data_IF_758240577172
#
_entry.id   IF_758240577172
#
_cell.length_a   1.000
_cell.length_b   1.000
_cell.length_c   1.000
_cell.angle_alpha   90.00
_cell.angle_beta   90.00
_cell.angle_gamma   90.00
#
_symmetry.space_group_name_H-M   'P 1'
#
loop_
_entity.id
_entity.type
_entity.pdbx_description
1 polymer ?
#
# COMPACT_ATOMS: atom_id res chain seq x y z
N UNK A 1 7.34 11.38 25.51
CA UNK A 1 7.27 10.42 24.26
C UNK A 1 6.10 11.23 23.12
N UNK A 2 5.67 10.95 21.91
CA UNK A 2 4.43 11.35 21.29
C UNK A 2 4.34 10.07 20.72
N UNK A 3 2.79 9.95 19.86
CA UNK A 3 1.95 9.06 18.59
C UNK A 3 1.59 9.37 18.29
N UNK A 4 1.13 9.06 17.14
CA UNK A 4 0.13 9.66 16.06
C UNK A 4 -1.21 8.53 16.71
N UNK A 5 -2.46 8.78 16.31
CA UNK A 5 -3.39 7.88 15.62
C UNK A 5 -4.28 8.30 14.24
N UNK A 6 -4.17 7.00 13.89
CA UNK A 6 -4.99 7.33 12.39
C UNK A 6 -5.99 7.13 11.90
N UNK A 7 -6.75 8.32 11.87
CA UNK A 7 -8.58 8.11 11.39
C UNK A 7 -8.71 8.18 10.39
N UNK A 8 -9.89 7.38 9.59
CA UNK A 8 -10.12 7.33 8.33
C UNK A 8 -11.69 7.77 8.50
N UNK A 9 -12.04 8.63 8.24
CA UNK A 9 -13.42 9.66 7.92
C UNK A 9 -14.06 9.58 9.73
N UNK A 10 -12.56 10.44 10.65
CA UNK A 10 -13.55 10.28 12.24
C UNK A 10 -12.91 8.82 12.85
N UNK A 11 -13.24 7.60 12.04
CA UNK A 11 -12.80 6.39 12.99
C UNK A 11 -11.70 6.27 13.08
N UNK A 12 -11.14 5.69 13.88
CA UNK A 12 -9.41 4.96 14.05
C UNK A 12 -9.54 3.94 14.20
N UNK A 13 -8.75 3.69 12.85
CA UNK A 13 -7.61 2.73 12.66
C UNK A 13 -6.79 1.78 12.68
N UNK A 14 -5.54 2.85 13.10
CA UNK A 14 -4.76 2.42 13.62
C UNK A 14 -3.69 3.35 14.73
N UNK A 15 -2.97 3.31 15.36
CA UNK A 15 -2.24 3.92 16.11
C UNK A 15 -0.50 3.48 16.03
N UNK A 16 0.28 4.59 16.06
CA UNK A 16 1.46 4.30 16.17
C UNK A 16 2.43 4.05 17.88
N UNK A 17 3.29 3.65 17.85
CA UNK A 17 3.78 3.37 19.28
C UNK A 17 4.44 4.55 19.66
N UNK A 18 5.04 5.34 20.63
CA UNK A 18 5.28 6.29 21.70
C UNK A 18 6.71 6.68 21.25
N UNK A 19 7.15 7.19 20.54
CA UNK A 19 8.63 8.05 20.68
C UNK A 19 9.05 8.92 21.60
N UNK A 20 10.48 9.30 21.84
CA UNK A 20 10.61 9.87 22.61
C UNK A 20 11.13 11.38 21.29
N UNK A 21 11.02 12.14 22.07
CA UNK A 21 11.17 13.93 21.39
C UNK A 21 12.58 13.61 21.20
N UNK A 22 12.73 13.91 20.12
CA UNK A 22 14.40 13.87 19.41
C UNK A 22 14.10 15.35 18.84
N UNK A 23 15.43 15.83 18.03
CA UNK A 23 15.30 16.78 17.08
C UNK A 23 14.00 16.71 16.26
N UNK A 24 13.89 15.21 16.00
CA UNK A 24 12.78 14.80 15.03
C UNK A 24 12.67 13.47 15.26
N UNK A 25 11.65 13.57 15.27
CA UNK A 25 10.61 12.04 15.44
C UNK A 25 10.29 11.14 14.37
N UNK A 26 10.95 10.20 14.03
CA UNK A 26 10.68 9.46 13.24
C UNK A 26 10.07 8.13 13.89
N UNK A 27 8.56 8.15 13.48
CA UNK A 27 8.01 6.42 13.88
C UNK A 27 8.56 5.54 12.57
N UNK A 28 8.52 5.81 11.73
CA UNK A 28 8.63 4.43 10.32
C UNK A 28 7.83 3.55 10.35
N UNK A 29 6.61 3.71 10.82
CA UNK A 29 5.20 2.53 10.80
C UNK A 29 4.89 2.84 9.82
N UNK A 30 4.44 1.30 9.09
CA UNK A 30 3.55 1.97 8.04
C UNK A 30 2.01 0.65 8.23
N UNK A 31 0.78 1.26 7.87
CA UNK A 31 -0.14 0.75 8.07
C UNK A 31 -0.65 0.45 6.58
N UNK A 32 -1.82 -0.64 6.56
CA UNK A 32 -1.94 -1.28 5.39
C UNK A 32 -3.80 -1.38 6.09
N UNK A 33 -4.82 -1.44 4.95
CA UNK A 33 -5.91 -1.35 5.18
C UNK A 33 -6.70 -2.04 3.51
N UNK A 34 -7.74 -2.78 3.91
CA UNK A 34 -8.43 -3.97 2.78
C UNK A 34 -9.55 -3.70 3.14
N UNK A 35 -10.28 -3.76 2.21
CA UNK A 35 -11.65 -3.91 1.94
C UNK A 35 -12.79 -2.55 2.23
N UNK A 36 -11.65 -1.37 2.14
CA UNK A 36 -12.75 -0.43 3.01
C UNK A 36 -13.66 0.66 2.40
N UNK A 37 -14.37 0.77 2.87
CA UNK A 37 -15.63 1.67 1.62
C UNK A 37 -15.10 3.16 1.08
N UNK A 38 -15.73 3.85 0.71
CA UNK A 38 -15.89 4.78 -0.19
C UNK A 38 -15.28 5.76 1.18
N UNK A 39 -14.28 6.75 0.80
CA UNK A 39 -13.78 7.36 2.60
C UNK A 39 -13.23 8.66 1.42
N UNK A 40 -13.99 10.07 2.72
CA UNK A 40 -13.32 11.30 2.42
C UNK A 40 -12.21 11.96 2.69
N UNK A 41 -11.52 11.04 3.83
CA UNK A 41 -10.47 12.23 4.43
C UNK A 41 -9.79 11.02 5.31
N UNK A 42 -8.44 11.17 5.43
CA UNK A 42 -7.39 10.48 5.94
C UNK A 42 -7.01 11.83 7.41
N UNK A 43 -7.42 11.50 8.67
CA UNK A 43 -6.90 12.53 9.39
C UNK A 43 -5.78 11.29 10.85
N UNK A 44 -4.62 12.43 10.90
CA UNK A 44 -3.93 12.03 11.76
C UNK A 44 -3.75 12.90 12.77
N UNK A 45 -4.21 12.61 14.09
CA UNK A 45 -3.92 13.15 15.35
C UNK A 45 -2.49 12.33 15.75
N UNK A 46 -2.06 13.86 16.46
CA UNK A 46 -0.85 13.69 17.60
C UNK A 46 -1.11 13.88 18.73
N UNK A 47 -0.63 12.81 19.54
CA UNK A 47 -0.55 12.97 21.16
C UNK A 47 0.42 12.85 21.62
N UNK A 48 0.63 13.73 22.98
CA UNK A 48 2.04 13.65 23.79
C UNK A 48 1.69 12.60 24.91
N UNK A 49 2.53 11.56 24.65
CA UNK A 49 2.62 10.08 25.70
C UNK A 49 2.76 10.87 27.52
N UNK A 50 2.11 10.67 28.40
CA UNK A 50 2.68 11.29 29.22
C UNK A 50 2.40 10.16 30.17
N UNK A 51 2.94 10.15 31.15
CA UNK A 51 3.02 8.85 32.43
C UNK A 51 2.03 9.35 33.11
N UNK A 52 1.46 8.13 33.54
CA UNK A 52 0.52 7.49 34.18
C UNK A 52 0.28 8.71 35.79
N UNK A 53 1.42 8.99 35.84
CA UNK A 53 1.45 9.47 37.87
C UNK A 53 1.35 11.24 37.22
N UNK A 54 0.96 11.92 36.27
CA UNK A 54 0.73 13.04 36.04
C UNK A 54 -0.58 13.29 35.44
N UNK A 55 -1.75 12.66 36.42
CA UNK A 55 -3.05 12.59 35.82
C UNK A 55 -4.06 13.97 35.64
N UNK A 56 -2.83 15.16 36.14
CA UNK A 56 -3.81 16.58 36.21
C UNK A 56 -3.37 17.24 35.35
N UNK A 57 -3.00 17.35 34.00
CA UNK A 57 -2.89 17.70 32.43
C UNK A 57 -3.97 17.10 31.81
N UNK A 58 -4.72 18.05 31.63
CA UNK A 58 -5.88 17.00 30.55
C UNK A 58 -5.35 17.35 28.95
N UNK A 59 -4.21 18.03 28.94
CA UNK A 59 -4.27 18.32 27.60
C UNK A 59 -3.18 17.88 26.92
N UNK A 60 -2.85 16.64 26.38
CA UNK A 60 -1.43 15.89 25.98
C UNK A 60 -2.39 15.59 24.17
N UNK A 61 -3.14 16.66 23.82
CA UNK A 61 -3.57 16.47 22.16
C UNK A 61 -2.47 17.67 21.41
N UNK A 62 -1.62 17.60 20.76
CA UNK A 62 -1.11 18.09 20.12
C UNK A 62 -1.69 19.10 19.17
N UNK A 63 -2.60 18.02 18.24
CA UNK A 63 -3.40 18.93 16.58
C UNK A 63 -3.24 17.97 15.84
N UNK A 64 -4.00 17.97 14.71
CA UNK A 64 -4.19 16.89 13.69
C UNK A 64 -3.56 17.52 12.36
N UNK A 65 -3.28 16.64 11.66
CA UNK A 65 -3.23 16.85 9.99
C UNK A 65 -4.87 15.89 9.06
N UNK A 66 -5.39 16.69 8.73
CA UNK A 66 -6.54 16.50 7.62
C UNK A 66 -6.25 15.98 6.10
N UNK A 67 -6.30 15.04 5.49
CA UNK A 67 -5.51 15.09 3.97
C UNK A 67 -6.67 14.48 3.30
N UNK A 68 -7.73 15.20 2.62
CA UNK A 68 -9.01 14.66 1.62
C UNK A 68 -8.39 13.28 0.76
N UNK A 69 -9.28 12.76 1.06
CA UNK A 69 -8.65 11.63 -0.16
C UNK A 69 -8.54 11.92 -1.69
N UNK A 70 -9.00 12.58 -1.94
CA UNK A 70 -8.54 12.83 -3.78
C UNK A 70 -7.76 13.47 -3.75
N UNK A 71 -6.80 13.57 -2.86
CA UNK A 71 -5.12 14.17 -3.03
C UNK A 71 -4.63 13.49 -2.95
N UNK A 72 -4.54 12.05 -2.39
CA UNK A 72 -3.70 10.21 -2.15
C UNK A 72 -4.44 9.35 -3.06
N UNK A 73 -5.34 10.17 -3.88
CA UNK A 73 -6.16 8.65 -4.51
C UNK A 73 -5.04 8.39 -5.97
N UNK A 74 -4.94 7.36 -6.14
CA UNK A 74 -3.94 6.45 -7.77
C UNK A 74 -3.11 5.70 -7.26
N UNK A 75 -2.55 5.29 -8.02
CA UNK A 75 -1.62 4.23 -8.32
C UNK A 75 -0.32 4.53 -7.91
N UNK A 76 0.66 6.06 -7.49
CA UNK A 76 1.58 6.50 -7.01
C UNK A 76 1.38 6.54 -5.46
N UNK A 77 2.14 6.62 -4.55
CA UNK A 77 2.49 7.05 -3.16
C UNK A 77 2.56 8.49 -3.16
N UNK A 78 1.71 9.51 -2.34
CA UNK A 78 2.09 10.32 -2.62
C UNK A 78 2.70 11.10 -0.91
N UNK A 79 3.70 11.54 -1.19
CA UNK A 79 4.78 11.89 -0.15
C UNK A 79 4.77 13.17 0.35
N UNK A 80 4.37 13.75 1.40
CA UNK A 80 4.25 15.45 1.48
C UNK A 80 4.91 15.73 2.83
N UNK A 81 5.06 17.21 3.30
CA UNK A 81 5.40 17.26 4.37
C UNK A 81 3.84 18.16 5.00
N UNK A 82 3.04 17.85 5.65
CA UNK A 82 1.49 18.69 6.32
C UNK A 82 1.71 19.60 7.43
N UNK A 83 1.16 20.46 7.55
CA UNK A 83 1.37 21.51 8.63
C UNK A 83 0.12 20.80 9.49
N UNK A 84 0.25 21.13 10.82
CA UNK A 84 -0.41 19.85 12.03
C UNK A 84 -1.13 21.73 12.35
N UNK A 85 -2.21 21.42 12.24
CA UNK A 85 -3.86 22.13 13.17
C UNK A 85 -3.45 22.32 14.66
N UNK A 86 -2.81 22.99 15.55
CA UNK A 86 -2.70 22.93 16.98
C UNK A 86 -3.85 23.73 17.59
N UNK A 87 -4.55 23.31 18.43
CA UNK A 87 -5.80 23.83 19.03
C UNK A 87 -5.81 25.35 19.36
N UNK A 88 -4.14 25.66 19.59
CA UNK A 88 -3.99 26.86 20.21
C UNK A 88 -3.02 27.61 18.98
N UNK A 89 -3.38 29.09 18.36
CA UNK A 89 -2.58 29.37 17.06
C UNK A 89 -1.25 29.95 18.12
N UNK A 90 -0.33 29.28 17.65
CA UNK A 90 1.32 30.14 18.28
C UNK A 90 1.16 31.50 17.63
N UNK A 91 1.03 32.70 18.23
CA UNK A 91 1.07 33.96 18.19
C UNK A 91 2.76 33.83 17.82
N UNK A 92 2.84 34.37 17.00
CA UNK A 92 4.27 34.80 17.07
C UNK A 92 5.57 34.07 16.31
N UNK A 93 5.40 33.05 16.00
CA UNK A 93 6.49 32.21 15.03
C UNK A 93 5.88 31.98 13.96
N UNK A 94 6.47 32.43 12.75
CA UNK A 94 6.50 31.75 11.06
C UNK A 94 6.98 30.31 11.49
N UNK A 95 5.71 29.09 11.36
CA UNK A 95 6.41 27.97 11.40
C UNK A 95 5.75 27.11 12.34
N UNK A 96 4.43 26.59 12.51
CA UNK A 96 4.31 25.56 13.22
C UNK A 96 4.78 24.42 12.78
N UNK A 97 4.62 23.18 13.34
CA UNK A 97 4.77 21.99 13.74
C UNK A 97 4.51 21.10 12.36
N UNK A 98 4.93 20.57 11.91
CA UNK A 98 4.76 19.82 10.12
C UNK A 98 4.99 18.19 10.49
N UNK A 99 4.31 17.45 9.94
CA UNK A 99 4.36 15.65 9.90
C UNK A 99 4.59 15.22 8.19
N UNK A 100 5.66 14.49 8.17
CA UNK A 100 5.99 14.18 6.94
C UNK A 100 4.97 12.92 6.63
N UNK A 101 4.12 12.26 5.76
CA UNK A 101 3.11 11.41 5.40
C UNK A 101 3.39 10.92 3.89
N UNK A 102 3.68 9.65 4.13
CA UNK A 102 3.29 8.99 2.65
C UNK A 102 2.15 7.86 2.65
N UNK A 103 1.41 8.60 1.75
CA UNK A 103 -0.31 7.96 2.00
C UNK A 103 -0.26 7.82 0.04
N UNK A 104 -1.09 6.42 0.09
CA UNK A 104 -1.48 6.37 -1.50
C UNK A 104 -3.58 5.39 -0.59
N UNK A 105 -4.12 6.16 -1.39
CA UNK A 105 -5.48 5.01 -1.52
C UNK A 105 -5.77 4.66 -2.85
N UNK A 106 -6.46 3.38 -3.42
CA UNK A 106 -6.70 3.41 -4.92
C UNK A 106 -7.95 2.38 -4.26
N UNK A 107 -9.18 2.68 -5.79
CA UNK A 107 -10.10 1.77 -5.47
C UNK A 107 -9.73 0.74 -6.55
N UNK A 108 -10.40 -0.29 -6.83
CA UNK A 108 -10.30 -1.01 -7.37
C UNK A 108 -11.48 -1.91 -7.60
N UNK A 109 -12.00 -1.90 -8.93
CA UNK A 109 -13.34 -2.06 -9.61
C UNK A 109 -13.22 -3.67 -10.22
N UNK A 110 -13.34 -4.71 -9.35
CA UNK A 110 -13.64 -6.19 -9.91
C UNK A 110 -14.77 -6.61 -10.88
N UNK A 111 -14.71 -6.52 -11.66
CA UNK A 111 -16.22 -6.69 -12.88
C UNK A 111 -16.22 -8.31 -12.31
N UNK A 112 -17.80 -8.58 -12.59
CA UNK A 112 -18.05 -10.39 -12.99
C UNK A 112 -16.62 -11.01 -13.75
N UNK A 113 -16.74 -12.70 -13.66
CA UNK A 113 -15.29 -13.71 -13.82
C UNK A 113 -15.64 -13.44 -15.42
N UNK A 114 -16.88 -12.97 -16.18
CA UNK A 114 -16.88 -13.81 -17.34
C UNK A 114 -16.79 -12.44 -18.00
N UNK A 115 -16.20 -11.47 -17.74
CA UNK A 115 -16.07 -10.04 -18.29
C UNK A 115 -14.51 -10.25 -18.36
N UNK A 116 -13.86 -11.06 -17.54
CA UNK A 116 -12.63 -11.45 -17.63
C UNK A 116 -12.20 -12.87 -19.03
N UNK A 117 -12.98 -13.36 -19.41
CA UNK A 117 -13.04 -14.75 -19.67
C UNK A 117 -12.05 -14.57 -20.89
N UNK A 118 -12.23 -13.51 -21.92
CA UNK A 118 -11.49 -13.56 -23.48
C UNK A 118 -10.15 -12.97 -22.72
N UNK A 119 -9.85 -12.45 -21.93
CA UNK A 119 -8.41 -11.95 -21.40
C UNK A 119 -7.77 -13.18 -20.83
N UNK A 120 -8.50 -14.16 -19.88
CA UNK A 120 -7.96 -15.38 -19.70
C UNK A 120 -8.10 -16.58 -20.92
N UNK A 121 -8.48 -16.50 -21.70
CA UNK A 121 -8.40 -17.36 -23.07
C UNK A 121 -7.23 -16.84 -23.90
N UNK A 122 -7.23 -15.43 -23.92
CA UNK A 122 -5.98 -14.63 -24.61
C UNK A 122 -4.22 -15.57 -23.89
N UNK A 123 -4.55 -14.83 -22.59
CA UNK A 123 -3.47 -15.17 -21.33
C UNK A 123 -2.93 -16.58 -21.90
N UNK A 124 -4.08 -17.79 -21.23
CA UNK A 124 -3.83 -18.80 -21.56
C UNK A 124 -3.34 -19.48 -23.01
N UNK A 125 -4.39 -19.25 -24.25
CA UNK A 125 -3.36 -19.51 -25.34
C UNK A 125 -2.11 -18.89 -26.01
N UNK A 126 -1.74 -17.83 -25.40
CA UNK A 126 -0.22 -17.11 -26.07
C UNK A 126 0.67 -16.78 -25.04
N UNK A 127 0.61 -17.81 -23.80
CA UNK A 127 1.43 -17.04 -22.53
C UNK A 127 2.84 -17.00 -22.73
N UNK A 128 3.46 -18.10 -23.83
CA UNK A 128 4.73 -18.74 -24.15
C UNK A 128 5.02 -16.93 -24.98
N UNK A 129 4.35 -16.17 -25.69
CA UNK A 129 4.61 -14.91 -26.68
C UNK A 129 4.69 -13.97 -25.85
N UNK A 130 3.52 -14.13 -25.12
CA UNK A 130 3.87 -12.88 -23.71
C UNK A 130 4.78 -12.94 -22.75
N UNK A 131 5.15 -14.21 -22.25
CA UNK A 131 6.62 -13.88 -21.34
C UNK A 131 7.88 -13.15 -22.47
N UNK A 132 7.86 -14.27 -23.61
CA UNK A 132 8.77 -13.50 -24.75
C UNK A 132 8.75 -11.72 -24.31
N UNK A 133 7.74 -11.54 -25.50
CA UNK A 133 7.30 -9.60 -25.03
C UNK A 133 7.98 -9.06 -24.15
N UNK A 134 7.29 -9.53 -23.01
CA UNK A 134 7.32 -8.68 -21.82
C UNK A 134 8.64 -9.07 -21.01
N UNK A 135 9.08 -9.73 -20.94
CA UNK A 135 10.76 -10.34 -20.25
C UNK A 135 11.81 -8.95 -20.41
N UNK A 136 11.97 -8.39 -21.91
CA UNK A 136 12.96 -7.45 -22.01
C UNK A 136 12.40 -6.45 -21.41
N UNK A 137 10.62 -5.94 -20.98
CA UNK A 137 10.36 -4.50 -20.85
C UNK A 137 10.33 -4.17 -19.69
N UNK A 138 9.56 -5.82 -18.70
CA UNK A 138 9.59 -5.78 -17.43
C UNK A 138 10.62 -5.94 -16.54
N UNK A 139 11.13 -4.90 -15.69
CA UNK A 139 11.41 -4.46 -14.51
C UNK A 139 12.24 -5.99 -13.78
N UNK A 140 13.18 -6.54 -13.36
CA UNK A 140 13.18 -7.80 -12.08
C UNK A 140 12.09 -7.77 -11.49
N UNK A 141 11.81 -6.56 -10.69
CA UNK A 141 10.83 -6.57 -9.07
C UNK A 141 9.04 -6.84 -9.83
N UNK A 142 9.04 -6.74 -10.84
CA UNK A 142 7.80 -6.57 -11.66
C UNK A 142 7.50 -7.88 -12.13
N UNK A 143 8.74 -8.44 -12.78
CA UNK A 143 8.61 -9.99 -12.98
C UNK A 143 8.39 -11.03 -12.39
N UNK A 144 8.69 -10.98 -11.01
CA UNK A 144 7.90 -12.05 -10.01
C UNK A 144 6.10 -11.95 -9.87
N UNK A 145 5.75 -10.40 -9.65
CA UNK A 145 4.64 -10.05 -9.52
C UNK A 145 3.64 -10.90 -10.98
N UNK A 146 4.28 -10.33 -11.92
CA UNK A 146 3.32 -10.57 -13.00
C UNK A 146 3.29 -11.90 -13.60
N UNK A 147 4.60 -13.10 -13.26
CA UNK A 147 4.74 -14.63 -12.86
C UNK A 147 3.44 -15.14 -12.32
N UNK A 148 3.40 -14.48 -11.11
CA UNK A 148 2.18 -14.95 -10.21
C UNK A 148 0.96 -14.95 -10.74
N UNK A 149 0.49 -13.27 -11.29
CA UNK A 149 -0.46 -13.53 -12.11
C UNK A 149 -0.63 -14.22 -13.03
N UNK A 150 0.08 -14.73 -13.91
CA UNK A 150 -0.10 -15.71 -14.71
C UNK A 150 -0.61 -17.24 -14.40
N UNK A 151 0.09 -17.20 -13.54
CA UNK A 151 -0.26 -19.13 -12.68
C UNK A 151 -1.42 -18.55 -12.63
N UNK A 152 -1.76 -17.21 -11.94
CA UNK A 152 -3.16 -17.54 -11.72
C UNK A 152 -4.50 -17.42 -12.40
N UNK A 153 -4.36 -17.24 -13.52
CA UNK A 153 -4.83 -16.86 -14.87
C UNK A 153 -4.93 -18.58 -15.06
N UNK A 154 -3.64 -19.20 -15.39
CA UNK A 154 -3.77 -20.77 -16.18
C UNK A 154 -4.34 -21.40 -15.13
N UNK A 155 -4.37 -21.47 -13.57
CA UNK A 155 -4.65 -22.09 -12.64
C UNK A 155 -6.61 -22.18 -12.73
N UNK A 156 -7.32 -20.68 -13.04
CA UNK A 156 -8.22 -20.49 -13.00
C UNK A 156 -9.17 -21.01 -14.35
N UNK A 157 -8.32 -20.97 -15.35
CA UNK A 157 -9.10 -21.66 -16.97
C UNK A 157 -9.02 -23.50 -16.59
N UNK A 158 -8.22 -24.08 -15.48
CA UNK A 158 -8.21 -25.03 -15.42
C UNK A 158 -6.94 -25.76 -16.13
N UNK A 159 -6.30 -24.83 -17.18
CA UNK A 159 -5.10 -25.39 -17.74
C UNK A 159 -3.69 -25.15 -17.77
N UNK A 160 -3.73 -25.65 -16.09
CA UNK A 160 -2.29 -25.25 -15.23
C UNK A 160 -1.30 -26.79 -15.47
N UNK A 161 -2.09 -27.58 -16.50
CA UNK A 161 -1.18 -28.96 -16.72
C UNK A 161 -0.56 -28.38 -18.22
N UNK A 162 -0.30 -26.96 -18.39
CA UNK A 162 0.95 -26.79 -19.16
C UNK A 162 2.16 -27.07 -19.01
N UNK A 163 2.40 -27.77 -20.25
CA UNK A 163 4.00 -28.29 -19.64
C UNK A 163 5.59 -27.05 -20.40
N UNK A 164 5.38 -26.69 -18.98
CA UNK A 164 6.79 -26.09 -19.33
C UNK A 164 7.79 -26.37 -20.17
N UNK A 165 8.04 -26.10 -21.37
CA UNK A 165 8.60 -27.14 -22.24
C UNK A 165 8.86 -26.87 -23.64
N UNK A 166 9.32 -25.80 -23.64
CA UNK A 166 9.67 -25.22 -25.10
C UNK A 166 11.00 -24.34 -25.14
N UNK A 167 11.63 -24.36 -25.95
CA UNK A 167 13.08 -23.87 -26.13
C UNK A 167 13.13 -22.44 -25.83
N UNK A 168 12.56 -21.29 -25.14
CA UNK A 168 13.19 -20.21 -25.04
C UNK A 168 14.21 -19.65 -24.59
N UNK A 169 15.00 -18.81 -25.81
CA UNK A 169 16.53 -18.99 -25.51
C UNK A 169 16.80 -17.94 -24.36
N UNK A 170 15.90 -17.66 -23.29
CA UNK A 170 15.99 -16.63 -22.36
C UNK A 170 14.97 -17.04 -21.53
N UNK A 171 15.48 -18.00 -20.37
CA UNK A 171 14.65 -18.60 -19.29
C UNK A 171 14.27 -18.66 -18.09
N UNK A 172 14.57 -17.08 -17.81
CA UNK A 172 14.63 -16.83 -16.67
C UNK A 172 12.88 -16.20 -16.30
N UNK A 173 12.33 -15.88 -17.04
CA UNK A 173 10.83 -15.49 -16.74
C UNK A 173 10.21 -16.89 -16.75
N UNK A 174 10.29 -18.00 -17.77
CA UNK A 174 9.80 -19.49 -17.68
C UNK A 174 9.94 -20.29 -15.94
N UNK A 175 11.42 -20.19 -15.77
CA UNK A 175 11.91 -20.52 -14.87
C UNK A 175 10.84 -20.18 -13.57
N UNK A 176 10.40 -18.84 -13.68
CA UNK A 176 9.64 -18.57 -12.36
C UNK A 176 8.74 -18.94 -12.15
N UNK A 177 8.04 -18.95 -13.68
CA UNK A 177 6.53 -19.32 -13.70
C UNK A 177 6.81 -21.23 -13.11
N UNK A 178 7.87 -21.76 -13.44
CA UNK A 178 7.64 -22.95 -13.05
C UNK A 178 7.79 -23.33 -11.73
N UNK A 179 9.22 -22.69 -11.15
CA UNK A 179 9.36 -22.46 -9.47
C UNK A 179 8.22 -21.99 -8.86
N UNK A 180 7.09 -21.28 -9.75
CA UNK A 180 6.07 -21.05 -8.56
C UNK A 180 5.25 -21.99 -8.48
N UNK A 181 4.92 -22.77 -9.88
CA UNK A 181 4.24 -24.07 -9.79
C UNK A 181 5.05 -25.01 -8.90
N UNK A 182 6.09 -25.47 -8.90
CA UNK A 182 6.13 -26.66 -7.81
C UNK A 182 6.47 -26.05 -6.20
N UNK A 183 6.17 -25.29 -6.01
CA UNK A 183 5.74 -24.76 -4.58
C UNK A 183 4.53 -24.44 -4.23
N UNK A 184 3.34 -24.49 -5.28
CA UNK A 184 1.88 -24.72 -4.77
C UNK A 184 1.67 -26.28 -5.03
N UNK A 185 2.46 -27.04 -5.53
CA UNK A 185 1.98 -28.54 -5.31
C UNK A 185 2.07 -29.31 -3.98
N UNK A 186 2.22 -28.50 -3.12
CA UNK A 186 2.33 -29.08 -1.54
C UNK A 186 0.69 -28.47 -1.09
#
# INVERSE_FOLDING_TARGET
>A
KYFCELCLDDTLFARTTSKTKADNIFWGEHFEFYGLPALHSITVHIYKDVEKKKKKDKNNYVGLVNIPMATVTGRQFVEKWYPVSTPTPNKGKSGGPSIRIKSRYQTITILPMEQYKEFAEFVTSNYTMLCSVLEPVISVRNKEEMACAMVHILQSTGRAKVRVGGPCQNGSFLLMIGDTFSTISL
#
